data_IF_680464788152
#
_entry.id   IF_680464788152
#
_cell.length_a   1.000
_cell.length_b   1.000
_cell.length_c   1.000
_cell.angle_alpha   90.00
_cell.angle_beta   90.00
_cell.angle_gamma   90.00
#
_symmetry.space_group_name_H-M   'P 1'
#
loop_
_entity.id
_entity.type
_entity.pdbx_description
1 polymer ?
#
# COMPACT_ATOMS: atom_id res chain seq x y z
N UNK A 1 -0.02 -17.64 2.84
CA UNK A 1 -1.38 -17.18 3.06
C UNK A 1 -0.98 -16.94 4.65
N UNK A 2 -0.29 -18.26 5.60
CA UNK A 2 0.07 -18.02 6.68
C UNK A 2 0.56 -16.89 7.35
N UNK A 3 2.04 -16.68 6.39
CA UNK A 3 2.99 -15.26 6.63
C UNK A 3 2.18 -13.92 6.62
N UNK A 4 1.78 -13.70 5.09
CA UNK A 4 0.80 -12.50 4.66
C UNK A 4 -0.59 -12.37 6.18
N UNK A 5 -1.22 -13.55 6.24
CA UNK A 5 -1.89 -13.00 8.13
C UNK A 5 -0.77 -12.48 9.06
N UNK A 6 0.59 -13.09 9.10
CA UNK A 6 1.15 -12.78 10.58
C UNK A 6 1.61 -11.43 9.90
N UNK A 7 1.88 -10.95 8.96
CA UNK A 7 2.52 -9.82 8.59
C UNK A 7 1.85 -8.81 9.03
N UNK A 8 0.17 -8.90 8.56
CA UNK A 8 -0.98 -7.73 8.98
C UNK A 8 -1.04 -7.64 10.44
N UNK A 9 -0.84 -8.63 11.11
CA UNK A 9 -1.39 -8.73 12.35
C UNK A 9 -0.03 -8.17 13.29
N UNK A 10 1.13 -7.73 12.92
CA UNK A 10 2.12 -7.59 13.38
C UNK A 10 2.22 -5.81 13.13
N UNK A 11 1.66 -5.44 11.95
CA UNK A 11 1.45 -4.24 11.51
C UNK A 11 0.39 -2.81 12.35
N UNK A 12 0.59 -2.54 12.67
CA UNK A 12 -0.26 -1.46 13.93
C UNK A 12 -0.04 0.03 13.43
N UNK A 13 -1.28 0.89 13.62
CA UNK A 13 -1.73 2.09 13.25
C UNK A 13 -1.49 2.11 11.44
N UNK A 14 -1.69 0.92 10.92
CA UNK A 14 -1.60 0.81 9.33
C UNK A 14 -2.22 1.70 8.20
N UNK A 15 -1.99 2.62 7.39
CA UNK A 15 -2.42 3.67 6.81
C UNK A 15 -1.80 3.41 5.76
N UNK A 16 -3.14 3.22 4.62
CA UNK A 16 -2.49 2.86 3.14
C UNK A 16 -2.99 3.93 1.91
N UNK A 17 -1.81 4.33 0.75
CA UNK A 17 -2.56 4.67 0.04
C UNK A 17 -2.27 3.92 -1.73
N UNK A 18 -3.33 3.92 -2.58
CA UNK A 18 -3.01 3.39 -3.86
C UNK A 18 -3.49 4.34 -4.87
N UNK A 19 -2.49 3.91 -5.57
CA UNK A 19 -2.23 4.87 -7.09
C UNK A 19 -2.73 4.00 -8.24
N UNK A 20 -3.48 4.06 -9.48
CA UNK A 20 -3.66 3.84 -10.33
C UNK A 20 -1.96 3.93 -11.38
N UNK A 21 -1.42 3.46 -11.99
CA UNK A 21 0.14 3.84 -12.30
C UNK A 21 0.00 3.74 -13.82
N UNK A 22 -0.56 2.53 -14.22
CA UNK A 22 -0.40 2.30 -15.74
C UNK A 22 -1.79 1.38 -16.00
N UNK A 23 -2.00 1.20 -17.47
CA UNK A 23 -3.08 0.06 -17.70
C UNK A 23 -2.99 0.05 -19.13
N UNK A 24 -2.99 -0.87 -19.49
CA UNK A 24 -3.00 -1.11 -21.16
C UNK A 24 -3.83 -2.60 -21.54
N UNK A 25 -5.03 -2.51 -22.23
CA UNK A 25 -5.71 -3.42 -22.62
C UNK A 25 -6.74 -4.23 -21.12
N UNK A 26 -6.69 -5.31 -20.78
CA UNK A 26 -6.40 -6.09 -19.41
C UNK A 26 -6.28 -5.99 -18.40
N UNK A 27 -5.03 -5.71 -18.38
CA UNK A 27 -3.96 -5.21 -17.48
C UNK A 27 -3.79 -4.41 -17.09
N UNK A 28 -3.71 -4.08 -15.73
CA UNK A 28 -3.50 -2.83 -14.65
C UNK A 28 -2.34 -3.17 -13.48
N UNK A 29 -1.18 -2.03 -13.43
CA UNK A 29 -0.34 -1.94 -12.97
C UNK A 29 -0.80 -1.12 -11.53
N UNK A 30 -0.71 -1.41 -10.49
CA UNK A 30 -0.94 -0.29 -9.41
C UNK A 30 -0.04 -0.18 -8.01
N UNK A 31 0.74 0.91 -8.03
CA UNK A 31 1.29 1.05 -6.97
C UNK A 31 0.77 2.00 -5.89
N UNK A 32 1.73 1.23 -4.30
CA UNK A 32 0.89 1.29 -3.38
C UNK A 32 2.05 1.74 -2.22
N UNK A 33 1.60 2.61 -1.03
CA UNK A 33 2.48 2.68 -0.10
C UNK A 33 2.03 2.81 1.15
N UNK A 34 2.16 2.32 2.14
CA UNK A 34 1.24 2.76 4.07
C UNK A 34 2.49 2.71 4.47
N UNK A 35 2.64 3.40 6.05
CA UNK A 35 2.96 3.54 6.52
C UNK A 35 2.52 2.78 8.43
N UNK A 36 3.00 1.84 8.71
CA UNK A 36 2.72 1.35 9.63
C UNK A 36 3.73 1.64 11.08
N UNK A 37 3.30 0.84 12.42
CA UNK A 37 4.47 0.58 13.73
C UNK A 37 4.90 -0.60 13.78
N UNK A 38 5.54 -1.22 14.28
CA UNK A 38 5.20 -2.39 15.07
C UNK A 38 5.12 -2.43 16.49
N UNK A 39 5.11 -3.56 17.53
CA UNK A 39 4.81 -3.42 18.66
C UNK A 39 5.71 -2.85 19.76
N UNK A 40 6.95 -2.76 19.05
CA UNK A 40 8.14 -1.56 19.90
C UNK A 40 7.90 0.12 19.65
N UNK A 41 7.31 0.39 18.89
CA UNK A 41 6.77 1.81 18.22
C UNK A 41 7.85 2.55 17.33
N UNK A 42 8.68 1.37 16.61
CA UNK A 42 9.51 1.45 15.51
C UNK A 42 8.07 1.41 13.88
N UNK A 43 8.44 2.67 13.64
CA UNK A 43 7.89 3.12 12.27
C UNK A 43 8.41 3.06 10.83
N UNK A 44 7.60 2.29 10.08
CA UNK A 44 8.11 1.80 8.63
C UNK A 44 6.78 2.59 7.56
N UNK A 45 7.90 2.91 6.18
CA UNK A 45 6.85 2.94 5.40
C UNK A 45 7.07 2.05 4.21
N UNK A 46 6.15 1.07 3.43
CA UNK A 46 6.30 0.04 2.52
C UNK A 46 5.90 0.50 1.23
N UNK A 47 6.42 0.20 0.64
CA UNK A 47 5.91 0.37 -0.60
C UNK A 47 6.29 -0.86 -1.66
N UNK A 48 5.25 -0.59 -2.60
CA UNK A 48 5.04 -1.78 -3.58
C UNK A 48 3.78 -1.75 -4.82
N UNK A 49 3.81 -2.46 -5.89
CA UNK A 49 3.36 -2.51 -6.77
C UNK A 49 2.68 -3.90 -7.29
N UNK A 50 1.69 -4.13 -7.43
CA UNK A 50 0.65 -4.98 -7.87
C UNK A 50 0.62 -4.77 -9.53
N UNK A 51 0.38 -5.93 -10.08
CA UNK A 51 -0.28 -6.20 -11.41
C UNK A 51 -0.96 -6.69 -11.89
N UNK A 52 -2.25 -6.35 -12.00
CA UNK A 52 -3.44 -7.05 -12.38
C UNK A 52 -3.37 -7.72 -14.21
N UNK A 53 -4.36 -8.78 -13.83
CA UNK A 53 -5.06 -8.98 -15.32
C UNK A 53 -6.11 -9.38 -15.61
N UNK A 54 -6.78 -9.32 -16.03
CA UNK A 54 -7.93 -9.43 -15.97
C UNK A 54 -8.76 -10.43 -17.43
N UNK A 55 -9.20 -11.68 -16.95
CA UNK A 55 -10.21 -12.75 -17.92
C UNK A 55 -11.47 -11.73 -18.77
N UNK A 56 -11.96 -12.14 -19.90
CA UNK A 56 -12.66 -11.61 -20.56
C UNK A 56 -13.73 -11.18 -20.14
N UNK A 57 -14.48 -12.12 -18.93
CA UNK A 57 -15.46 -12.24 -18.25
C UNK A 57 -15.43 -10.30 -16.98
N UNK A 58 -14.21 -10.15 -16.67
CA UNK A 58 -14.31 -8.91 -16.01
C UNK A 58 -13.27 -9.37 -14.41
N UNK A 59 -13.31 -10.82 -14.64
CA UNK A 59 -12.50 -11.52 -13.42
C UNK A 59 -11.14 -11.33 -13.18
N UNK A 60 -10.41 -11.38 -11.93
CA UNK A 60 -9.36 -10.92 -12.26
C UNK A 60 -8.46 -12.69 -12.32
N UNK A 61 -7.55 -12.48 -12.95
CA UNK A 61 -7.40 -13.76 -13.72
C UNK A 61 -5.78 -14.27 -12.94
N UNK A 62 -5.24 -13.14 -13.18
CA UNK A 62 -3.72 -13.04 -12.35
C UNK A 62 -3.83 -11.80 -11.22
N UNK A 63 -2.68 -11.90 -10.17
CA UNK A 63 -2.42 -10.90 -9.29
C UNK A 63 -0.69 -11.13 -9.37
N UNK A 64 0.17 -10.12 -9.61
CA UNK A 64 1.37 -10.16 -9.18
C UNK A 64 1.42 -9.04 -8.18
N UNK A 65 2.20 -9.09 -7.06
CA UNK A 65 2.72 -8.30 -6.06
C UNK A 65 4.07 -7.83 -5.16
N UNK A 66 4.42 -7.32 -5.28
CA UNK A 66 5.86 -7.08 -4.52
C UNK A 66 6.22 -5.88 -3.65
N UNK A 67 6.68 -6.19 -2.54
CA UNK A 67 6.60 -5.35 -1.25
C UNK A 67 8.14 -5.52 -0.89
N UNK A 68 8.72 -3.41 -0.16
CA UNK A 68 9.66 -3.50 0.35
C UNK A 68 9.53 -2.60 1.28
N UNK A 69 9.68 -2.74 2.36
CA UNK A 69 9.79 -2.13 3.74
C UNK A 69 10.80 -1.28 4.22
N UNK A 70 11.13 -0.08 4.50
CA UNK A 70 11.98 0.82 4.80
C UNK A 70 11.43 1.55 6.29
N UNK A 71 12.17 1.25 7.45
CA UNK A 71 12.17 2.31 8.59
C UNK A 71 12.44 3.58 8.20
N UNK A 72 11.26 4.12 9.05
CA UNK A 72 11.46 5.70 9.25
C UNK A 72 11.23 6.15 10.78
N UNK A 73 11.84 6.99 10.69
CA UNK A 73 11.63 8.13 12.08
C UNK A 73 9.90 8.21 12.10
N UNK A 74 9.67 8.50 13.32
CA UNK A 74 7.97 9.17 13.71
C UNK A 74 8.13 10.09 12.83
N UNK A 75 9.45 11.06 13.46
CA UNK A 75 8.73 12.59 12.33
C UNK A 75 8.76 12.74 10.38
N UNK A 76 8.97 11.31 10.14
CA UNK A 76 9.12 11.44 8.84
C UNK A 76 7.81 10.73 8.06
N UNK A 77 6.87 10.45 9.19
CA UNK A 77 5.88 9.88 9.01
C UNK A 77 4.76 11.21 7.80
N UNK A 78 4.46 10.97 6.89
CA UNK A 78 3.62 11.50 5.70
C UNK A 78 1.67 11.31 5.74
N UNK A 79 1.56 10.14 6.55
CA UNK A 79 -0.08 9.92 6.75
C UNK A 79 -0.49 10.37 7.82
N UNK A 80 -1.25 11.45 8.07
CA UNK A 80 -1.88 12.36 9.29
C UNK A 80 -2.89 11.81 9.29
N UNK A 81 -4.08 10.88 8.69
CA UNK A 81 -5.38 10.57 8.90
C UNK A 81 -5.99 10.15 10.07
N UNK A 82 -7.18 10.17 10.75
CA UNK A 82 -7.25 8.88 11.95
C UNK A 82 -6.76 8.04 11.58
N UNK A 83 -7.11 6.65 12.17
CA UNK A 83 -6.97 5.17 11.54
C UNK A 83 -8.53 4.53 10.86
N UNK A 84 -8.00 4.30 9.90
CA UNK A 84 -9.13 3.61 8.63
C UNK A 84 -8.86 4.48 7.33
N UNK A 85 -9.65 4.81 6.37
CA UNK A 85 -9.68 4.84 5.00
C UNK A 85 -9.10 5.98 5.24
N UNK A 86 -8.34 6.69 3.91
CA UNK A 86 -7.80 7.52 3.64
C UNK A 86 -8.70 8.82 3.22
N UNK A 87 -8.74 10.04 4.01
CA UNK A 87 -9.98 11.27 3.35
C UNK A 87 -9.72 11.27 1.97
N UNK A 88 -10.84 11.69 1.13
CA UNK A 88 -10.55 12.35 -0.10
C UNK A 88 -9.83 13.24 -0.32
N UNK A 89 -10.06 14.83 0.80
CA UNK A 89 -9.07 15.41 0.50
C UNK A 89 -7.25 15.56 0.63
N UNK A 90 -7.56 14.26 1.38
CA UNK A 90 -5.60 13.92 1.96
C UNK A 90 -4.38 13.89 0.51
N UNK A 91 -3.47 14.24 0.74
CA UNK A 91 -2.71 13.83 -0.89
C UNK A 91 -2.58 12.91 -1.32
N UNK A 92 -2.70 12.44 -2.44
CA UNK A 92 -2.29 11.06 -3.02
C UNK A 92 -0.91 10.79 -3.16
N UNK A 93 0.29 10.09 -3.50
CA UNK A 93 0.97 9.51 -3.37
C UNK A 93 2.15 10.39 -4.17
N UNK A 94 2.01 10.63 -5.21
CA UNK A 94 2.35 11.84 -6.23
C UNK A 94 2.52 13.03 -5.69
N UNK A 95 1.87 13.41 -5.00
CA UNK A 95 1.80 14.71 -4.38
C UNK A 95 2.53 14.58 -3.15
N UNK A 96 2.68 13.55 -2.62
CA UNK A 96 3.82 13.60 -1.24
C UNK A 96 5.29 13.43 -1.57
N UNK A 97 5.28 13.22 -2.73
CA UNK A 97 6.32 12.84 -3.18
C UNK A 97 6.96 11.33 -3.49
N UNK A 98 5.81 10.50 -3.13
CA UNK A 98 6.40 9.14 -3.04
C UNK A 98 6.37 8.28 -4.49
#
# INVERSE_FOLDING_TARGET
MEEHARKWANELDYRLIKELWAFAGNRIAVRFAYEWHDDSDHWYRSYGNENWEFSDDGLMASRFASINDIPILGSERKYHWVLGRRPDDHPGLSDLGL
#
